data_IF_479893603488
#
_entry.id   IF_479893603488
#
_cell.length_a   1.000
_cell.length_b   1.000
_cell.length_c   1.000
_cell.angle_alpha   90.00
_cell.angle_beta   90.00
_cell.angle_gamma   90.00
#
_symmetry.space_group_name_H-M   'P 1'
#
loop_
_entity.id
_entity.type
_entity.pdbx_description
1 polymer ?
#
# COMPACT_ATOMS: atom_id res chain seq x y z
N UNK A 1 5.58 -10.30 15.28
CA UNK A 1 6.23 -9.21 13.93
C UNK A 1 5.00 -9.13 13.09
N UNK A 2 4.48 -7.31 13.05
CA UNK A 2 3.68 -6.98 11.91
C UNK A 2 4.37 -6.93 10.17
N UNK A 3 3.99 -7.23 9.31
CA UNK A 3 4.61 -6.97 7.97
C UNK A 3 3.59 -6.19 7.24
N UNK A 4 4.35 -4.96 7.28
CA UNK A 4 3.75 -3.55 6.65
C UNK A 4 4.82 -3.29 5.34
N UNK A 5 4.17 -3.22 4.14
CA UNK A 5 4.90 -2.85 2.95
C UNK A 5 4.32 -1.19 2.42
N UNK A 6 5.40 -0.92 2.50
CA UNK A 6 5.07 0.58 2.04
C UNK A 6 5.30 0.91 0.90
N UNK A 7 4.07 1.93 0.03
CA UNK A 7 4.36 2.14 -0.95
C UNK A 7 5.94 3.30 -0.99
N UNK A 8 6.87 2.88 -1.98
CA UNK A 8 8.38 3.86 -2.32
C UNK A 8 8.20 4.75 -3.64
N UNK A 9 8.25 6.25 -3.35
CA UNK A 9 8.88 7.15 -3.99
C UNK A 9 10.22 7.70 -3.93
N UNK A 10 10.98 8.13 -4.63
CA UNK A 10 12.25 8.63 -4.43
C UNK A 10 11.66 10.78 -4.47
N UNK A 11 10.76 10.74 -5.44
CA UNK A 11 10.51 12.22 -4.62
C UNK A 11 9.39 12.37 -3.30
N UNK A 12 8.85 11.26 -2.71
CA UNK A 12 8.43 11.59 -1.08
C UNK A 12 8.75 11.01 -0.02
N UNK A 13 10.07 10.65 -0.23
CA UNK A 13 10.85 10.16 0.79
C UNK A 13 10.53 10.60 2.28
N UNK A 14 10.51 12.04 2.37
CA UNK A 14 9.92 12.44 3.68
C UNK A 14 8.61 11.77 3.91
N UNK A 15 7.76 11.41 3.13
CA UNK A 15 6.46 10.85 3.72
C UNK A 15 6.28 9.08 3.76
N UNK A 16 7.29 8.63 3.25
CA UNK A 16 7.82 7.48 4.02
C UNK A 16 8.39 7.43 5.47
N UNK A 17 9.21 8.53 5.80
CA UNK A 17 9.74 8.62 7.15
C UNK A 17 8.84 8.65 7.99
N UNK A 18 7.98 9.79 7.78
CA UNK A 18 6.79 10.55 8.57
C UNK A 18 5.88 9.02 8.81
N UNK A 19 5.58 8.41 7.88
CA UNK A 19 4.30 7.31 8.13
C UNK A 19 5.39 5.94 9.10
N UNK A 20 6.51 5.52 8.69
CA UNK A 20 7.23 4.58 9.38
C UNK A 20 7.38 5.31 10.66
N UNK A 21 8.00 6.57 11.22
CA UNK A 21 7.60 7.10 12.52
C UNK A 21 6.32 7.32 13.38
N UNK A 22 5.30 8.10 12.79
CA UNK A 22 3.95 7.30 12.89
C UNK A 22 3.61 6.56 13.04
N UNK A 23 3.74 5.61 12.35
CA UNK A 23 3.53 4.03 12.94
C UNK A 23 4.31 3.80 14.29
N UNK A 24 5.10 3.91 14.35
CA UNK A 24 6.16 3.53 15.45
C UNK A 24 5.92 4.01 16.89
N UNK A 25 5.15 5.70 17.09
CA UNK A 25 4.96 6.17 17.93
C UNK A 25 3.57 5.10 18.89
N UNK A 26 2.98 4.72 17.63
CA UNK A 26 1.62 4.01 18.44
C UNK A 26 1.68 2.64 18.52
N UNK A 27 2.79 1.93 17.99
CA UNK A 27 2.76 0.39 17.45
C UNK A 27 2.88 -0.41 19.02
N UNK A 28 2.05 -1.20 18.75
CA UNK A 28 1.84 -1.83 20.69
C UNK A 28 3.06 -3.04 20.44
N UNK A 29 3.12 -3.65 18.78
CA UNK A 29 3.61 -4.87 19.10
C UNK A 29 5.12 -4.32 17.55
N UNK A 30 5.68 -5.02 17.67
CA UNK A 30 7.27 -5.26 17.24
C UNK A 30 6.77 -5.02 15.33
N UNK A 31 6.84 -3.91 14.87
CA UNK A 31 6.80 -3.93 13.39
C UNK A 31 7.58 -3.97 12.15
N UNK A 32 7.77 -4.72 10.97
CA UNK A 32 8.79 -4.67 10.25
C UNK A 32 8.12 -3.77 9.18
N UNK A 33 8.96 -2.55 8.25
CA UNK A 33 8.53 -2.15 7.33
C UNK A 33 9.16 -2.67 6.24
N UNK A 34 8.78 -2.88 5.37
CA UNK A 34 9.30 -3.06 3.69
C UNK A 34 9.19 -2.34 2.76
N UNK A 35 9.87 -1.37 2.25
CA UNK A 35 9.54 -0.24 1.37
C UNK A 35 9.43 -1.53 0.01
N UNK A 36 8.43 -0.66 -0.91
CA UNK A 36 7.85 -1.51 -2.35
C UNK A 36 8.89 -0.35 -3.11
N UNK A 37 10.18 -0.36 -3.44
CA UNK A 37 10.87 0.21 -4.24
C UNK A 37 10.94 -0.73 -5.68
N UNK A 38 10.69 -0.01 -6.81
CA UNK A 38 11.06 -0.13 -7.83
C UNK A 38 12.36 -0.48 -8.00
N UNK A 39 13.62 0.48 -7.63
CA UNK A 39 14.67 -0.27 -8.11
C UNK A 39 15.05 -0.93 -7.50
N UNK A 40 14.45 -1.50 -6.48
CA UNK A 40 14.83 -2.84 -5.73
C UNK A 40 14.38 -3.79 -6.10
N UNK A 41 13.17 -3.97 -7.22
CA UNK A 41 12.32 -4.86 -7.41
C UNK A 41 12.23 -5.40 -9.08
N UNK A 42 13.49 -5.07 -9.43
CA UNK A 42 13.78 -5.16 -11.49
C UNK A 42 14.20 -6.23 -11.47
N UNK A 43 14.22 -7.67 -10.33
CA UNK A 43 14.89 -8.75 -11.00
C UNK A 43 12.87 -9.84 -10.89
N UNK A 44 12.37 -9.10 -10.00
CA UNK A 44 10.56 -9.46 -10.07
C UNK A 44 9.66 -8.65 -10.79
N UNK A 45 9.86 -7.20 -10.81
CA UNK A 45 9.41 -6.29 -11.70
C UNK A 45 9.35 -5.75 -12.89
N UNK A 46 9.16 -6.35 -14.25
CA UNK A 46 9.38 -5.77 -15.27
C UNK A 46 8.47 -5.09 -16.03
N UNK A 47 7.22 -4.91 -15.63
CA UNK A 47 6.69 -3.67 -16.24
C UNK A 47 7.62 -2.60 -16.45
N UNK A 48 7.17 -2.36 -18.08
CA UNK A 48 7.09 -0.76 -18.74
C UNK A 48 6.34 0.28 -17.96
N UNK A 49 7.21 1.57 -17.81
CA UNK A 49 6.23 2.57 -16.96
C UNK A 49 5.45 2.53 -18.40
N UNK A 50 4.37 3.82 -17.71
CA UNK A 50 2.66 3.58 -18.27
C UNK A 50 2.72 4.97 -17.43
N UNK A 51 2.77 5.99 -18.77
CA UNK A 51 2.11 7.21 -18.37
C UNK A 51 1.28 7.51 -17.99
N UNK A 52 0.55 7.11 -18.05
CA UNK A 52 -1.22 7.36 -17.01
C UNK A 52 -0.29 6.81 -15.17
N UNK A 53 0.45 5.98 -14.82
CA UNK A 53 0.62 5.83 -13.38
C UNK A 53 0.56 7.31 -12.70
N UNK A 54 0.33 7.28 -11.49
CA UNK A 54 0.01 8.53 -10.48
C UNK A 54 1.42 8.89 -9.54
N UNK A 55 1.46 7.25 -9.51
CA UNK A 55 2.43 7.05 -8.37
C UNK A 55 3.66 5.97 -9.10
N UNK A 56 4.64 5.76 -8.52
CA UNK A 56 5.51 4.47 -8.69
C UNK A 56 4.79 3.49 -8.46
N UNK A 57 4.60 2.75 -7.79
CA UNK A 57 3.92 1.86 -6.55
C UNK A 57 2.38 1.39 -7.28
N UNK A 58 1.86 1.98 -7.90
CA UNK A 58 0.52 1.72 -8.13
C UNK A 58 0.28 0.43 -8.48
N UNK A 59 1.36 -0.35 -9.23
CA UNK A 59 0.99 -1.75 -9.59
C UNK A 59 1.99 -2.79 -8.81
N UNK A 60 2.90 -2.05 -8.48
CA UNK A 60 4.28 -3.06 -7.31
C UNK A 60 3.32 -3.25 -6.02
N UNK A 61 2.62 -2.79 -5.79
CA UNK A 61 1.42 -2.85 -4.72
C UNK A 61 1.15 -4.47 -4.45
N UNK A 62 0.97 -4.93 -5.64
CA UNK A 62 -0.19 -6.11 -5.90
C UNK A 62 1.27 -7.27 -5.80
N UNK A 63 2.73 -7.13 -5.28
CA UNK A 63 3.32 -7.68 -5.20
C UNK A 63 3.70 -8.24 -3.73
N UNK A 64 2.64 -7.44 -2.50
CA UNK A 64 3.32 -7.68 -1.33
C UNK A 64 2.74 -9.31 -0.62
N UNK A 65 2.00 -9.96 -1.32
CA UNK A 65 1.60 -11.12 -0.90
C UNK A 65 2.81 -12.24 -1.64
N UNK A 66 3.79 -11.85 -2.65
CA UNK A 66 4.91 -12.41 -3.17
C UNK A 66 6.15 -11.91 -2.70
N UNK A 67 5.88 -10.96 -2.08
CA UNK A 67 7.44 -10.23 -1.02
C UNK A 67 7.31 -11.27 0.41
N UNK A 68 5.69 -11.53 0.78
CA UNK A 68 5.61 -12.14 2.46
C UNK A 68 6.20 -13.44 2.15
N UNK A 69 6.05 -14.06 1.00
CA UNK A 69 6.42 -15.32 0.19
C UNK A 69 5.15 -15.95 0.49
N UNK A 70 3.79 -15.45 0.67
CA UNK A 70 2.52 -15.89 0.77
C UNK A 70 2.12 -16.50 2.04
N UNK A 71 3.06 -16.08 3.33
CA UNK A 71 2.52 -16.05 4.73
C UNK A 71 2.25 -15.25 5.49
N UNK A 72 1.24 -15.49 6.60
CA UNK A 72 -0.06 -14.80 7.15
C UNK A 72 -0.24 -13.76 6.03
N UNK A 73 -0.61 -12.52 7.42
CA UNK A 73 -1.33 -11.43 6.76
C UNK A 73 -0.20 -10.23 6.68
N UNK A 74 -0.55 -9.56 5.44
CA UNK A 74 0.49 -8.16 5.25
C UNK A 74 -0.05 -7.47 4.83
N UNK A 75 0.45 -6.13 5.40
CA UNK A 75 -0.27 -4.88 5.29
C UNK A 75 0.21 -4.29 4.07
N UNK A 76 -0.74 -3.35 3.07
CA UNK A 76 0.26 -2.71 2.38
C UNK A 76 -0.65 -1.42 2.15
N UNK A 77 0.26 0.08 2.58
CA UNK A 77 0.03 1.39 2.96
C UNK A 77 0.68 1.88 2.11
N UNK A 78 0.46 3.18 1.56
CA UNK A 78 1.10 4.39 0.72
C UNK A 78 1.69 5.33 1.54
N UNK A 79 2.79 5.66 1.42
CA UNK A 79 3.44 6.43 1.86
C UNK A 79 3.27 8.07 1.88
N UNK A 80 2.15 8.37 1.84
CA UNK A 80 1.19 9.72 1.46
C UNK A 80 -0.05 9.34 3.31
N UNK A 81 0.34 8.53 3.64
CA UNK A 81 -0.63 8.14 5.16
C UNK A 81 0.04 8.70 6.08
N UNK A 82 -0.79 8.70 7.45
CA UNK A 82 -0.40 9.14 8.65
C UNK A 82 -1.27 7.88 9.71
N UNK A 83 -0.39 7.20 10.54
CA UNK A 83 -0.59 6.70 11.72
C UNK A 83 -1.35 7.41 12.64
N UNK A 84 -2.66 7.13 12.90
CA UNK A 84 -3.06 8.13 14.30
C UNK A 84 -3.36 7.23 15.34
N UNK A 85 -3.04 5.97 15.28
CA UNK A 85 -3.49 4.86 16.51
C UNK A 85 -2.64 3.71 16.03
N UNK A 86 -2.89 2.39 16.98
CA UNK A 86 -1.97 1.51 17.33
C UNK A 86 -2.39 0.63 15.71
N UNK A 87 -1.60 -0.06 15.03
CA UNK A 87 -1.59 -0.76 13.74
C UNK A 87 -1.58 -2.11 13.99
N UNK A 88 -2.00 -2.45 15.49
CA UNK A 88 -2.43 -4.02 15.67
C UNK A 88 -3.75 -3.96 15.53
N UNK A 89 -4.31 -3.13 15.73
CA UNK A 89 -5.54 -3.39 15.98
C UNK A 89 -6.25 -3.14 14.46
N UNK A 90 -5.42 -2.96 13.78
CA UNK A 90 -6.16 -3.16 12.19
C UNK A 90 -5.73 -4.69 11.65
N UNK A 91 -4.65 -5.36 11.73
CA UNK A 91 -4.36 -6.31 11.69
C UNK A 91 -5.32 -7.98 12.55
N UNK A 92 -6.04 -7.06 13.51
CA UNK A 92 -7.05 -8.07 14.62
C UNK A 92 -8.26 -7.80 13.87
N UNK A 93 -8.59 -6.81 12.83
CA UNK A 93 -9.46 -7.31 11.90
C UNK A 93 -8.92 -8.02 11.25
N UNK A 94 -8.30 -8.95 10.16
CA UNK A 94 -8.13 -9.64 9.52
C UNK A 94 -8.54 -10.69 9.78
N UNK A 95 -9.42 -11.25 8.63
CA UNK A 95 -10.03 -12.20 8.35
C UNK A 95 -10.08 -13.67 7.42
N UNK A 96 -9.25 -14.49 8.09
CA UNK A 96 -9.21 -15.30 7.02
C UNK A 96 -10.20 -16.57 5.96
N UNK A 97 -11.75 -15.99 6.20
CA UNK A 97 -12.26 -15.83 4.92
C UNK A 97 -12.07 -15.17 4.14
N UNK A 98 -11.24 -14.24 3.48
CA UNK A 98 -10.63 -13.45 2.53
C UNK A 98 -9.66 -13.81 2.23
N UNK A 99 -8.76 -13.71 1.23
CA UNK A 99 -8.11 -13.55 0.32
C UNK A 99 -7.31 -12.08 0.63
N UNK A 100 -8.04 -11.22 0.62
CA UNK A 100 -7.88 -9.52 0.63
C UNK A 100 -8.85 -9.04 0.88
N UNK A 101 -8.25 -8.15 1.89
CA UNK A 101 -9.36 -7.05 3.04
C UNK A 101 -8.95 -5.84 2.20
N UNK A 102 -9.80 -4.56 2.43
CA UNK A 102 -9.35 -3.40 1.73
C UNK A 102 -10.75 -2.01 2.35
N UNK A 103 -9.63 -1.66 2.97
CA UNK A 103 -10.45 0.16 3.33
C UNK A 103 -11.66 1.00 2.10
N UNK A 104 -12.82 0.47 2.05
CA UNK A 104 -14.04 0.98 0.74
C UNK A 104 -13.96 2.93 1.03
N UNK A 105 -13.45 3.11 0.22
CA UNK A 105 -13.95 4.97 0.14
C UNK A 105 -15.08 5.28 -0.88
N UNK A 106 -15.53 6.22 -0.14
CA UNK A 106 -17.28 7.22 -0.76
C UNK A 106 -16.46 8.00 -1.24
N UNK A 107 -15.32 8.17 -2.26
CA UNK A 107 -14.23 9.67 -2.67
C UNK A 107 -14.98 9.51 -4.16
N UNK A 108 -15.92 10.70 -3.86
CA UNK A 108 -15.85 11.58 -5.34
C UNK A 108 -14.54 12.48 -5.44
N UNK A 109 -14.36 12.76 -6.68
CA UNK A 109 -13.34 13.44 -6.81
C UNK A 109 -13.81 15.35 -7.22
N UNK A 110 -13.04 16.20 -6.57
CA UNK A 110 -13.73 17.37 -7.12
C UNK A 110 -12.85 17.84 -8.00
N UNK A 111 -11.75 17.83 -8.22
CA UNK A 111 -10.60 18.29 -8.72
C UNK A 111 -10.00 17.47 -10.10
N UNK A 112 -9.98 18.00 -11.43
CA UNK A 112 -9.61 17.69 -13.21
C UNK A 112 -8.20 16.90 -12.94
N UNK A 113 -7.30 17.60 -11.98
CA UNK A 113 -5.98 17.60 -11.56
C UNK A 113 -5.93 16.45 -10.83
N UNK A 114 -4.89 15.71 -11.21
CA UNK A 114 -4.40 14.73 -9.63
C UNK A 114 -2.63 14.85 -10.02
N UNK A 115 -2.08 14.70 -8.33
CA UNK A 115 -0.98 13.77 -8.06
C UNK A 115 0.26 14.60 -9.19
N UNK A 116 0.90 15.50 -8.56
CA UNK A 116 2.14 15.92 -9.89
C UNK A 116 1.87 16.47 -11.21
N UNK A 117 0.57 17.19 -11.20
CA UNK A 117 -0.21 17.79 -12.56
C UNK A 117 -0.30 16.76 -13.59
N UNK A 118 -0.58 15.27 -12.93
CA UNK A 118 -1.04 14.56 -14.02
C UNK A 118 -2.63 14.86 -14.49
N UNK A 119 -3.40 14.47 -15.39
CA UNK A 119 -4.45 14.68 -15.59
C UNK A 119 -5.49 13.72 -15.12
N UNK A 120 -6.48 14.00 -14.54
CA UNK A 120 -7.33 12.64 -14.30
C UNK A 120 -8.24 12.20 -15.19
N UNK A 121 -8.17 10.96 -15.72
CA UNK A 121 -8.91 10.19 -16.87
C UNK A 121 -10.28 9.76 -15.56
N UNK A 122 -11.54 10.36 -16.34
CA UNK A 122 -12.20 9.22 -15.63
C UNK A 122 -12.65 7.93 -15.69
N UNK A 123 -12.64 7.28 -15.03
CA UNK A 123 -12.80 5.81 -15.73
C UNK A 123 -13.84 5.54 -14.82
N UNK A 124 -14.81 4.73 -15.52
CA UNK A 124 -16.08 4.54 -14.44
C UNK A 124 -15.48 3.29 -13.40
N UNK A 125 -16.39 3.67 -12.28
CA UNK A 125 -16.14 2.91 -11.12
C UNK A 125 -15.45 1.31 -11.46
N UNK A 126 -14.37 1.08 -10.80
CA UNK A 126 -13.78 -0.44 -10.97
C UNK A 126 -14.22 -0.76 -9.61
N UNK A 127 -14.62 -1.31 -9.27
CA UNK A 127 -14.63 -2.36 -8.34
C UNK A 127 -13.42 -2.31 -7.75
N UNK A 128 -13.07 -2.40 -6.32
CA UNK A 128 -11.93 -2.26 -5.45
C UNK A 128 -10.68 -0.82 -6.11
N UNK A 129 -11.17 0.63 -6.01
CA UNK A 129 -10.13 1.38 -5.78
C UNK A 129 -9.69 1.21 -3.91
N UNK A 130 -9.15 0.00 -4.24
CA UNK A 130 -8.37 0.28 -2.63
C UNK A 130 -7.25 1.40 -3.27
N UNK A 131 -7.20 2.64 -2.28
CA UNK A 131 -6.62 3.44 -1.62
C UNK A 131 -5.98 3.77 -0.64
N UNK A 132 -5.62 2.57 0.34
CA UNK A 132 -5.87 2.34 1.67
C UNK A 132 -6.08 1.19 1.86
N UNK A 133 -4.76 0.81 2.51
CA UNK A 133 -4.21 -0.75 2.97
C UNK A 133 -4.67 -1.84 2.71
N UNK A 134 -4.52 -2.50 1.88
CA UNK A 134 -4.56 -3.54 1.37
C UNK A 134 -3.43 -5.23 2.15
N UNK A 135 -4.90 -5.82 3.36
CA UNK A 135 -4.21 -6.85 4.09
C UNK A 135 -4.21 -7.49 3.10
N UNK A 136 -3.31 -8.63 2.85
CA UNK A 136 -3.11 -9.67 1.95
C UNK A 136 -2.30 -10.81 2.77
N UNK A 137 -3.58 -12.06 2.34
CA UNK A 137 -3.41 -13.89 2.92
C UNK A 137 -2.25 -13.98 2.26
N UNK A 138 -1.58 -15.09 2.63
CA UNK A 138 -0.74 -16.08 2.06
C UNK A 138 -1.88 -17.06 1.71
N UNK A 139 -1.41 -17.45 0.01
CA UNK A 139 -2.25 -18.77 -0.22
C UNK A 139 -1.60 -19.71 0.36
N UNK A 140 -1.75 -20.48 1.43
CA UNK A 140 -0.95 -21.55 1.98
C UNK A 140 -0.55 -22.57 0.95
N UNK A 141 0.04 -23.17 0.20
CA UNK A 141 0.23 -24.87 -0.57
C UNK A 141 -0.46 -25.72 0.39
#
# INVERSE_FOLDING_TARGET
>A
MLDVFIGYDPQEVVAYHVLCQSILEHASRPVRFTPIDLASLTAVFRRPPVSAQSTAFSFSRFLTPYLSQYRGWSLFIDCDMLARADIAELFALADDRYAVMVCQHDYTPKDTVKFLNHPRRDTPRRTGRASCSSTTRGAGR
#
